data_IF_315908306298
#
_entry.id   IF_315908306298
#
_cell.length_a   1.000
_cell.length_b   1.000
_cell.length_c   1.000
_cell.angle_alpha   90.00
_cell.angle_beta   90.00
_cell.angle_gamma   90.00
#
_symmetry.space_group_name_H-M   'P 1'
#
loop_
_entity.id
_entity.type
_entity.pdbx_description
1 polymer ?
#
# COMPACT_ATOMS: atom_id res chain seq x y z
N UNK A 1 -25.15 -27.95 -33.38
CA UNK A 1 -25.24 -27.32 -31.59
C UNK A 1 -26.26 -27.15 -31.37
N UNK A 2 -27.22 -27.68 -30.61
CA UNK A 2 -28.42 -27.77 -29.90
C UNK A 2 -28.29 -26.49 -28.51
N UNK A 3 -28.25 -25.53 -28.81
CA UNK A 3 -28.74 -24.38 -28.02
C UNK A 3 -29.85 -24.92 -26.56
N UNK A 4 -29.28 -25.10 -25.52
CA UNK A 4 -30.13 -25.47 -24.69
C UNK A 4 -31.49 -24.27 -25.03
N UNK A 5 -32.33 -24.93 -24.79
CA UNK A 5 -33.63 -23.79 -24.80
C UNK A 5 -33.74 -23.27 -23.25
N UNK A 6 -34.16 -23.70 -22.40
CA UNK A 6 -33.49 -22.92 -21.25
C UNK A 6 -32.46 -21.61 -21.44
N UNK A 7 -31.00 -21.95 -21.98
CA UNK A 7 -29.51 -20.97 -22.37
C UNK A 7 -30.59 -19.89 -22.52
N UNK A 8 -31.03 -19.75 -23.81
CA UNK A 8 -31.58 -19.18 -24.84
C UNK A 8 -32.46 -17.90 -23.78
N UNK A 9 -33.57 -18.60 -23.21
CA UNK A 9 -34.76 -18.12 -22.78
C UNK A 9 -34.16 -17.18 -21.50
N UNK A 10 -32.96 -17.97 -20.68
CA UNK A 10 -32.24 -17.28 -19.69
C UNK A 10 -31.32 -16.02 -20.15
N UNK A 11 -30.70 -15.50 -21.52
CA UNK A 11 -30.41 -15.02 -22.14
C UNK A 11 -31.45 -13.83 -22.71
N UNK A 12 -32.47 -13.95 -23.36
CA UNK A 12 -33.58 -13.35 -23.54
C UNK A 12 -33.62 -12.50 -22.73
N UNK A 13 -34.01 -13.09 -21.06
CA UNK A 13 -34.50 -12.27 -19.99
C UNK A 13 -33.65 -11.53 -19.19
N UNK A 14 -32.26 -11.80 -19.55
CA UNK A 14 -31.28 -10.91 -19.19
C UNK A 14 -31.14 -9.57 -19.97
N UNK A 15 -31.11 -9.92 -21.48
CA UNK A 15 -31.02 -9.01 -22.05
C UNK A 15 -32.44 -8.17 -21.98
N UNK A 16 -33.07 -8.47 -21.71
CA UNK A 16 -34.58 -7.22 -21.19
C UNK A 16 -34.28 -6.57 -19.98
N UNK A 17 -33.81 -7.67 -19.06
CA UNK A 17 -33.59 -6.54 -17.73
C UNK A 17 -32.42 -5.97 -17.60
N UNK A 18 -31.03 -6.08 -18.59
CA UNK A 18 -29.98 -5.00 -19.24
C UNK A 18 -30.67 -4.08 -19.84
N UNK A 19 -31.70 -3.89 -20.10
CA UNK A 19 -32.22 -2.82 -20.76
C UNK A 19 -33.37 -1.93 -19.99
N UNK A 20 -33.20 -2.10 -19.04
CA UNK A 20 -34.02 -1.04 -17.84
C UNK A 20 -32.43 -0.29 -17.08
N UNK A 21 -32.62 0.74 -17.45
CA UNK A 21 -32.01 1.86 -16.50
C UNK A 21 -32.06 1.93 -15.19
N UNK A 22 -33.12 1.33 -14.18
CA UNK A 22 -32.70 1.36 -13.30
C UNK A 22 -32.22 -0.04 -12.78
N UNK A 23 -32.01 -1.24 -13.50
CA UNK A 23 -31.26 -2.55 -13.01
C UNK A 23 -29.89 -1.91 -13.38
N UNK A 24 -29.67 -1.31 -14.58
CA UNK A 24 -28.11 -0.98 -14.90
C UNK A 24 -27.17 -0.10 -14.31
N UNK A 25 -28.31 1.10 -13.24
CA UNK A 25 -27.94 1.82 -12.71
C UNK A 25 -27.44 1.48 -11.31
N UNK A 26 -28.13 0.34 -10.66
CA UNK A 26 -27.97 -0.57 -9.48
C UNK A 26 -26.45 -1.69 -9.95
N UNK A 27 -26.17 -1.77 -10.96
CA UNK A 27 -25.63 -2.81 -11.81
C UNK A 27 -24.36 -1.73 -10.78
N UNK A 28 -23.79 -0.98 -12.02
CA UNK A 28 -22.75 -0.26 -11.85
C UNK A 28 -22.64 0.51 -10.29
N UNK A 29 -23.66 0.98 -9.84
CA UNK A 29 -23.34 1.61 -8.59
C UNK A 29 -22.86 0.08 -7.56
N UNK A 30 -23.13 -1.25 -7.82
CA UNK A 30 -22.67 -2.03 -6.94
C UNK A 30 -21.15 -2.71 -7.50
N UNK A 31 -20.88 -2.62 -8.87
CA UNK A 31 -19.38 -2.62 -9.28
C UNK A 31 -18.12 -1.69 -9.01
N UNK A 32 -18.89 -0.09 -8.61
CA UNK A 32 -18.30 1.13 -8.11
C UNK A 32 -17.89 0.70 -6.82
N UNK A 33 -18.76 0.60 -6.15
CA UNK A 33 -18.29 0.16 -4.71
C UNK A 33 -17.61 -1.05 -4.33
N UNK A 34 -17.61 -2.35 -5.11
CA UNK A 34 -16.69 -3.53 -5.41
C UNK A 34 -15.05 -2.61 -5.36
N UNK A 35 -14.69 -1.82 -6.95
CA UNK A 35 -13.77 -1.04 -6.82
C UNK A 35 -13.54 -0.42 -5.94
N UNK A 36 -14.32 0.70 -5.50
CA UNK A 36 -13.96 1.61 -4.34
C UNK A 36 -13.21 0.68 -3.00
N UNK A 37 -14.08 0.12 -2.79
CA UNK A 37 -13.29 -0.93 -1.18
C UNK A 37 -12.51 -1.71 -2.16
N UNK A 38 -11.89 -2.12 -3.29
CA UNK A 38 -10.70 -3.17 -3.52
C UNK A 38 -9.58 -2.07 -3.93
N UNK A 39 -9.45 -0.64 -4.07
CA UNK A 39 -8.59 0.65 -4.35
C UNK A 39 -8.72 1.23 -3.23
N UNK A 40 -9.07 0.83 -1.75
CA UNK A 40 -8.85 1.12 -0.32
C UNK A 40 -7.70 0.34 -0.15
N UNK A 41 -8.77 -1.12 0.01
CA UNK A 41 -7.44 -1.88 0.62
C UNK A 41 -6.23 -1.89 -0.35
N UNK A 42 -6.05 -1.80 -1.26
CA UNK A 42 -4.68 -1.75 -2.14
C UNK A 42 -3.91 -0.55 -1.52
N UNK A 43 -4.58 0.94 -1.77
CA UNK A 43 -4.09 2.06 -0.82
C UNK A 43 -3.42 1.82 0.41
N UNK A 44 -3.78 1.43 1.35
CA UNK A 44 -4.23 0.89 2.93
C UNK A 44 -2.73 0.25 2.66
N UNK A 45 -2.75 -0.80 1.89
CA UNK A 45 -1.75 -2.13 1.70
C UNK A 45 -0.07 -1.00 1.51
N UNK A 46 0.03 -0.28 0.36
CA UNK A 46 0.91 0.36 -0.21
C UNK A 46 1.23 1.20 1.20
N UNK A 47 0.69 2.32 1.85
CA UNK A 47 0.40 3.32 2.20
C UNK A 47 1.53 2.49 3.56
N UNK A 48 0.53 1.46 3.78
CA UNK A 48 1.78 1.03 5.47
C UNK A 48 2.70 0.11 4.98
N UNK A 49 3.50 -0.31 3.96
CA UNK A 49 4.47 -0.91 3.52
C UNK A 49 5.21 0.36 3.00
N UNK A 50 4.79 1.30 2.50
CA UNK A 50 5.88 2.22 2.73
C UNK A 50 6.37 3.19 3.77
N UNK A 51 5.30 3.27 5.16
CA UNK A 51 5.62 3.87 6.16
C UNK A 51 6.54 2.60 6.58
N UNK A 52 6.38 1.11 6.97
CA UNK A 52 7.03 0.29 7.60
C UNK A 52 8.07 0.19 6.85
N UNK A 53 8.93 0.30 5.91
CA UNK A 53 9.85 0.63 4.95
C UNK A 53 10.82 1.86 5.68
N UNK A 54 10.05 3.16 5.46
CA UNK A 54 10.25 4.52 5.87
C UNK A 54 11.17 3.88 7.78
N UNK A 55 9.78 3.73 8.48
CA UNK A 55 10.47 3.79 9.80
C UNK A 55 11.54 2.47 9.93
N UNK A 56 11.54 1.53 9.18
CA UNK A 56 12.46 0.43 9.68
C UNK A 56 13.95 0.81 9.07
N UNK A 57 13.86 1.90 8.17
CA UNK A 57 15.36 2.63 7.30
C UNK A 57 15.87 3.38 8.52
N UNK A 58 15.47 4.33 9.37
CA UNK A 58 15.17 4.98 10.40
C UNK A 58 15.68 4.59 11.82
N UNK A 59 15.05 3.50 12.09
CA UNK A 59 15.50 2.56 12.87
C UNK A 59 16.88 1.82 12.84
N UNK A 60 16.97 1.67 11.55
CA UNK A 60 18.38 1.01 11.44
C UNK A 60 19.53 1.80 11.40
N UNK A 61 19.10 3.46 11.04
CA UNK A 61 20.47 3.79 10.64
C UNK A 61 20.83 4.01 12.38
N UNK A 62 19.78 4.61 13.20
CA UNK A 62 19.78 4.75 14.76
C UNK A 62 20.35 3.36 15.26
N UNK A 63 20.36 2.42 14.89
CA UNK A 63 20.97 0.79 15.52
C UNK A 63 21.84 1.49 14.83
N UNK A 64 22.51 1.08 13.75
CA UNK A 64 24.08 1.42 13.31
C UNK A 64 24.86 2.20 14.07
N UNK A 65 24.50 4.22 14.08
CA UNK A 65 25.40 5.02 15.05
C UNK A 65 25.35 4.29 16.16
N UNK A 66 24.44 4.16 16.78
CA UNK A 66 24.55 3.86 18.18
C UNK A 66 25.41 2.24 18.05
N UNK A 67 25.48 1.66 17.40
CA UNK A 67 26.27 0.46 17.28
C UNK A 67 27.76 1.11 16.96
N UNK A 68 28.40 1.82 15.84
CA UNK A 68 29.41 2.74 15.67
C UNK A 68 30.47 3.33 17.56
N UNK A 69 28.94 4.02 17.36
CA UNK A 69 29.84 5.13 19.05
C UNK A 69 30.14 3.90 19.93
N UNK A 70 29.32 2.97 20.37
CA UNK A 70 29.65 1.65 21.29
C UNK A 70 30.86 1.17 20.94
N UNK A 71 31.10 0.85 19.30
CA UNK A 71 32.31 0.09 19.08
C UNK A 71 33.73 1.00 19.25
N UNK A 72 33.65 2.31 19.57
CA UNK A 72 34.67 3.16 20.04
C UNK A 72 35.00 4.65 18.86
N UNK A 73 34.37 4.39 18.07
CA UNK A 73 34.13 5.41 16.75
C UNK A 73 33.91 6.51 17.10
N UNK A 74 34.52 7.57 16.50
CA UNK A 74 34.43 9.13 16.54
C UNK A 74 33.06 9.48 16.14
N UNK A 75 32.24 10.27 16.44
CA UNK A 75 31.37 11.03 15.73
C UNK A 75 31.63 11.68 14.84
N UNK A 76 33.17 12.12 14.30
CA UNK A 76 33.45 13.01 12.91
C UNK A 76 33.54 11.90 11.64
N UNK A 77 34.02 10.27 12.53
CA UNK A 77 34.06 9.21 11.30
C UNK A 77 32.76 8.83 11.16
N UNK A 78 31.66 8.40 12.18
CA UNK A 78 30.43 8.13 11.87
C UNK A 78 29.66 8.75 10.41
N UNK A 79 30.12 9.99 11.04
CA UNK A 79 29.55 11.49 10.26
C UNK A 79 29.69 11.40 8.12
N UNK A 80 31.46 10.78 8.72
CA UNK A 80 31.68 10.48 7.08
C UNK A 80 31.24 9.39 6.66
N UNK A 81 30.82 8.41 7.63
CA UNK A 81 30.44 6.85 6.76
C UNK A 81 28.78 7.05 6.34
N UNK A 82 28.02 7.52 7.13
CA UNK A 82 27.08 7.82 7.40
C UNK A 82 26.18 8.36 6.65
N UNK A 83 27.10 9.49 6.33
CA UNK A 83 26.77 10.79 5.35
C UNK A 83 26.05 11.87 5.78
N UNK A 84 26.14 11.82 7.30
CA UNK A 84 24.76 12.69 8.11
C UNK A 84 25.58 13.34 9.17
N UNK A 85 24.81 15.01 9.25
CA UNK A 85 25.56 15.57 10.27
C UNK A 85 25.82 15.48 11.42
N UNK A 86 26.67 15.81 12.14
CA UNK A 86 27.36 15.36 13.29
C UNK A 86 26.11 15.78 14.44
N UNK A 87 25.53 17.10 13.71
CA UNK A 87 24.12 17.38 14.72
C UNK A 87 23.44 16.40 14.90
N UNK A 88 23.40 15.74 14.13
CA UNK A 88 22.12 14.59 13.78
C UNK A 88 22.39 13.50 14.63
N UNK A 89 23.72 13.01 14.47
CA UNK A 89 24.31 12.13 15.46
C UNK A 89 24.50 12.31 16.46
N UNK A 90 25.01 13.56 17.01
CA UNK A 90 24.48 13.68 18.51
C UNK A 90 22.93 13.58 19.30
N UNK A 91 22.37 14.08 17.99
CA UNK A 91 20.66 13.84 18.71
C UNK A 91 20.60 12.97 18.57
N UNK A 92 20.98 11.56 17.89
CA UNK A 92 20.74 10.28 17.90
C UNK A 92 21.13 9.67 19.72
N UNK A 93 22.10 10.35 19.57
CA UNK A 93 23.60 9.54 20.66
C UNK A 93 23.01 10.18 22.01
N UNK A 94 22.06 11.13 21.93
CA UNK A 94 21.79 12.26 23.53
C UNK A 94 20.19 11.59 23.71
N UNK A 95 19.52 10.78 23.11
CA UNK A 95 18.25 9.97 23.37
C UNK A 95 18.20 8.86 23.68
#
# INVERSE_FOLDING_TARGET
MNRDPILKDAMQKWEKMSQDPAFRMSYEARQKALIDEASKYKYAEKKGREEGLQEGIEKGKIQLIRGMHKNGMNIEDIAKFTNMDMSEIRHILDN
#
